data_IF_626461700792
#
_entry.id   IF_626461700792
#
_cell.length_a   1.000
_cell.length_b   1.000
_cell.length_c   1.000
_cell.angle_alpha   90.00
_cell.angle_beta   90.00
_cell.angle_gamma   90.00
#
_symmetry.space_group_name_H-M   'P 1'
#
loop_
_entity.id
_entity.type
_entity.pdbx_description
1 polymer ?
#
# COMPACT_ATOMS: atom_id res chain seq x y z
N UNK A 1 9.76 -4.03 -10.31
CA UNK A 1 8.83 -5.36 -10.54
C UNK A 1 9.80 -6.50 -10.91
N UNK A 2 9.82 -6.79 -12.53
CA UNK A 2 10.69 -7.85 -12.95
C UNK A 2 11.82 -8.24 -12.04
N UNK A 3 12.80 -7.06 -11.64
CA UNK A 3 13.66 -7.53 -10.83
C UNK A 3 13.41 -8.57 -9.52
N UNK A 4 12.66 -7.61 -8.35
CA UNK A 4 11.63 -8.19 -7.68
C UNK A 4 11.43 -9.68 -7.49
N UNK A 5 10.56 -9.90 -8.53
CA UNK A 5 9.95 -10.83 -8.71
C UNK A 5 10.71 -11.96 -9.43
N UNK A 6 11.77 -11.84 -9.93
CA UNK A 6 13.26 -12.69 -10.16
C UNK A 6 14.12 -13.36 -8.61
N UNK A 7 13.88 -12.34 -7.71
CA UNK A 7 14.90 -13.28 -7.01
C UNK A 7 13.67 -14.15 -6.30
N UNK A 8 13.69 -15.10 -6.37
CA UNK A 8 13.42 -16.53 -5.66
C UNK A 8 13.64 -17.25 -4.41
N UNK A 9 14.93 -17.10 -3.91
CA UNK A 9 16.08 -17.22 -3.01
C UNK A 9 15.90 -16.29 -1.62
N UNK A 10 14.93 -15.51 -1.56
CA UNK A 10 14.67 -14.66 -0.40
C UNK A 10 13.38 -15.27 0.19
N UNK A 11 12.93 -15.12 1.59
CA UNK A 11 11.74 -15.82 2.29
C UNK A 11 10.93 -14.65 2.28
N UNK A 12 11.16 -13.43 1.90
CA UNK A 12 10.04 -12.32 2.04
C UNK A 12 10.08 -11.51 0.99
N UNK A 13 9.07 -10.83 0.27
CA UNK A 13 9.11 -9.39 -0.30
C UNK A 13 8.31 -8.37 0.10
N UNK A 14 8.54 -6.90 0.31
CA UNK A 14 7.80 -5.66 0.88
C UNK A 14 7.42 -4.84 -0.62
N UNK A 15 6.46 -4.39 -0.12
CA UNK A 15 5.90 -3.23 -1.16
C UNK A 15 6.28 -1.80 -0.80
N UNK A 16 6.76 -0.93 -0.70
CA UNK A 16 7.16 0.45 0.06
C UNK A 16 6.65 1.46 -0.97
N UNK A 17 5.55 2.66 -0.10
CA UNK A 17 5.06 3.50 -0.92
C UNK A 17 5.93 4.74 -0.31
N UNK A 18 6.44 5.07 -1.11
CA UNK A 18 7.11 6.47 -0.74
C UNK A 18 6.09 8.10 -0.71
N UNK A 19 4.89 8.07 0.76
CA UNK A 19 4.47 9.22 0.19
C UNK A 19 5.20 10.23 1.38
N UNK A 20 6.83 10.66 1.11
CA UNK A 20 7.33 11.86 1.83
C UNK A 20 7.03 13.04 1.25
N UNK A 21 6.48 13.27 -0.21
CA UNK A 21 6.53 14.51 -1.10
C UNK A 21 6.56 15.73 -0.33
N UNK A 22 8.18 15.48 0.07
CA UNK A 22 9.17 16.65 0.23
C UNK A 22 9.32 18.26 -0.47
N UNK A 23 9.06 18.19 -1.53
CA UNK A 23 9.58 18.70 -2.70
C UNK A 23 8.54 20.44 -2.78
N UNK A 24 9.57 21.54 -2.46
CA UNK A 24 8.55 22.57 -2.57
C UNK A 24 7.28 22.96 -3.46
N UNK A 25 6.11 23.31 -3.16
CA UNK A 25 4.80 22.89 -4.01
C UNK A 25 4.42 22.05 -4.77
N UNK A 26 5.04 20.61 -4.53
CA UNK A 26 4.49 19.40 -4.85
C UNK A 26 3.21 18.83 -3.76
N UNK A 27 2.03 18.51 -4.37
CA UNK A 27 0.87 18.48 -3.51
C UNK A 27 -0.01 17.19 -4.91
N UNK A 28 0.44 16.18 -5.60
CA UNK A 28 -0.16 15.15 -6.31
C UNK A 28 -0.43 14.09 -5.26
N UNK A 29 0.65 13.92 -4.12
CA UNK A 29 0.36 12.40 -3.61
C UNK A 29 -0.54 12.82 -2.58
N UNK A 30 -0.33 13.99 -1.50
CA UNK A 30 -1.17 14.00 -0.72
C UNK A 30 -2.59 14.17 -1.44
N UNK A 31 -2.72 14.25 -2.37
CA UNK A 31 -3.87 14.27 -2.88
C UNK A 31 -4.72 13.58 -2.89
N UNK A 32 -3.90 12.02 -3.98
CA UNK A 32 -4.45 10.77 -3.94
C UNK A 32 -4.58 10.16 -2.34
N UNK A 33 -3.74 10.30 -1.39
CA UNK A 33 -3.97 9.66 -0.21
C UNK A 33 -5.23 10.13 0.43
N UNK A 34 -5.45 11.40 0.21
CA UNK A 34 -7.10 12.07 1.32
C UNK A 34 -7.80 11.93 0.03
N UNK A 35 -7.94 12.32 -1.21
CA UNK A 35 -8.99 11.86 -2.09
C UNK A 35 -9.64 10.73 -2.38
N UNK A 36 -8.81 9.61 -2.78
CA UNK A 36 -9.31 8.46 -3.16
C UNK A 36 -7.64 7.19 -2.82
N UNK A 37 -7.94 7.12 -1.28
CA UNK A 37 -7.06 6.84 -0.59
C UNK A 37 -7.38 4.85 -0.79
N UNK A 38 -8.11 4.48 -1.78
CA UNK A 38 -8.34 3.10 -2.51
C UNK A 38 -7.62 3.02 -3.54
N UNK A 39 -7.40 3.98 -4.32
CA UNK A 39 -6.58 4.15 -5.70
C UNK A 39 -4.87 3.58 -5.30
N UNK A 40 -4.17 4.03 -4.28
CA UNK A 40 -3.37 3.87 -3.71
C UNK A 40 -3.55 2.23 -3.01
N UNK A 41 -3.85 1.66 -2.47
CA UNK A 41 -4.30 0.31 -1.97
C UNK A 41 -4.16 -0.83 -2.84
N UNK A 42 -5.35 -0.34 -4.20
CA UNK A 42 -5.24 -1.15 -4.93
C UNK A 42 -3.95 -1.06 -5.84
N UNK A 43 -3.27 -0.36 -6.08
CA UNK A 43 -2.25 -0.25 -6.45
C UNK A 43 -0.72 -1.15 -6.16
N UNK A 44 -0.95 -0.77 -4.75
CA UNK A 44 -0.01 -1.44 -3.94
C UNK A 44 -0.50 -3.15 -3.90
N UNK A 45 -1.69 -3.64 -3.67
CA UNK A 45 -1.90 -4.92 -3.39
C UNK A 45 -1.69 -5.19 -4.86
N UNK A 46 -1.82 -4.97 -5.89
CA UNK A 46 -1.73 -5.28 -7.74
C UNK A 46 0.14 -5.11 -7.58
N UNK A 47 1.22 -4.49 -7.05
CA UNK A 47 2.71 -4.62 -6.81
C UNK A 47 2.88 -6.06 -5.72
N UNK A 48 2.08 -6.42 -4.92
CA UNK A 48 2.12 -6.98 -3.88
C UNK A 48 2.30 -8.23 -4.35
N UNK A 49 0.82 -8.77 -5.47
CA UNK A 49 0.67 -9.64 -6.03
C UNK A 49 1.73 -10.06 -7.15
N UNK A 50 2.12 -8.87 -8.17
CA UNK A 50 3.28 -9.20 -8.93
C UNK A 50 4.68 -9.65 -8.58
N UNK A 51 4.82 -9.54 -7.49
CA UNK A 51 6.17 -9.47 -6.86
C UNK A 51 6.42 -10.59 -5.46
N UNK A 52 4.65 -11.27 -5.39
CA UNK A 52 5.11 -11.78 -4.39
C UNK A 52 4.83 -11.34 -3.03
N UNK A 53 5.11 -10.23 -3.00
CA UNK A 53 5.11 -9.82 -1.26
C UNK A 53 3.64 -10.10 -0.84
N UNK A 54 4.20 -9.71 0.58
CA UNK A 54 2.50 -10.21 1.80
C UNK A 54 2.51 -9.20 2.68
N UNK A 55 3.50 -8.16 2.39
CA UNK A 55 3.17 -6.82 3.35
C UNK A 55 4.21 -5.48 3.06
N UNK A 56 3.10 -4.71 2.95
CA UNK A 56 3.15 -3.00 2.29
C UNK A 56 3.34 -2.15 4.00
N UNK A 57 4.19 -1.62 3.24
CA UNK A 57 4.53 -0.39 4.41
C UNK A 57 4.00 1.09 3.03
N UNK A 58 3.43 2.18 3.98
CA UNK A 58 3.24 3.37 3.72
C UNK A 58 3.96 4.55 3.95
N UNK A 59 5.02 4.95 3.63
CA UNK A 59 6.00 6.17 4.54
C UNK A 59 4.97 7.13 4.17
N UNK A 60 4.65 8.07 5.22
CA UNK A 60 4.01 9.31 4.79
C UNK A 60 4.67 10.25 5.82
N UNK A 61 4.83 11.18 5.36
CA UNK A 61 5.35 12.66 6.61
C UNK A 61 4.31 13.21 7.29
N UNK A 62 4.91 13.80 8.10
CA UNK A 62 4.28 14.00 8.96
C UNK A 62 3.44 14.94 9.03
N UNK A 63 3.71 15.81 7.92
CA UNK A 63 2.72 17.36 7.81
C UNK A 63 1.44 16.77 7.25
N UNK A 64 1.19 15.74 7.12
CA UNK A 64 -0.03 15.03 6.07
C UNK A 64 -1.13 13.96 7.02
N UNK A 65 -1.22 14.54 8.25
CA UNK A 65 -1.76 13.86 9.29
C UNK A 65 -3.25 13.75 8.99
N UNK A 66 -3.92 14.43 8.01
CA UNK A 66 -5.78 13.82 7.13
C UNK A 66 -4.94 12.52 6.29
N UNK A 67 -3.90 12.92 5.27
CA UNK A 67 -3.61 11.52 4.45
C UNK A 67 -3.68 10.37 5.48
N UNK A 68 -2.86 10.23 6.63
CA UNK A 68 -2.80 9.25 7.54
C UNK A 68 -4.35 8.79 7.91
N UNK A 69 -4.96 9.68 8.56
CA UNK A 69 -6.10 9.12 9.22
C UNK A 69 -7.50 8.63 7.93
N UNK A 70 -7.00 9.49 6.55
CA UNK A 70 -7.53 8.44 5.67
C UNK A 70 -7.26 7.57 5.20
N UNK A 71 -5.75 7.14 5.04
CA UNK A 71 -5.84 5.84 4.75
C UNK A 71 -5.83 4.96 5.99
N UNK A 72 -5.61 5.10 7.07
CA UNK A 72 -6.12 4.12 8.29
C UNK A 72 -6.95 3.18 8.18
N UNK A 73 -8.40 4.64 7.99
CA UNK A 73 -9.71 4.29 7.81
C UNK A 73 -10.04 3.74 6.30
N UNK A 74 -9.10 3.66 5.27
CA UNK A 74 -9.41 2.94 3.95
C UNK A 74 -8.77 1.55 3.98
N UNK A 75 -7.80 1.24 4.86
CA UNK A 75 -7.03 0.08 5.03
C UNK A 75 -7.69 -0.87 6.16
N UNK A 76 -8.51 -0.55 7.27
CA UNK A 76 -9.70 -0.86 7.64
C UNK A 76 -10.80 -1.81 6.90
N UNK A 77 -11.71 -0.52 5.93
CA UNK A 77 -12.67 -0.96 5.68
C UNK A 77 -12.22 -2.00 4.30
N UNK A 78 -10.63 -1.97 3.84
CA UNK A 78 -10.88 -3.01 2.74
C UNK A 78 -10.43 -4.18 3.65
N UNK A 79 -10.22 -4.33 4.41
CA UNK A 79 -9.80 -5.38 5.31
C UNK A 79 -11.36 -5.70 5.84
N UNK A 80 -12.16 -4.99 6.43
CA UNK A 80 -13.25 -5.68 6.69
C UNK A 80 -14.51 -6.22 5.48
N UNK A 81 -13.75 -6.14 3.86
CA UNK A 81 -14.65 -6.28 3.03
C UNK A 81 -13.89 -7.55 2.33
N UNK A 82 -12.41 -8.01 2.85
CA UNK A 82 -11.28 -9.40 2.54
C UNK A 82 -11.02 -8.80 0.69
N UNK A 83 -10.53 -7.41 0.91
CA UNK A 83 -10.14 -6.67 0.12
C UNK A 83 -8.32 -6.80 0.19
N UNK A 84 -8.37 -6.61 1.91
CA UNK A 84 -7.13 -6.72 2.20
C UNK A 84 -6.51 -7.64 3.11
N UNK A 85 -5.50 -7.85 3.62
CA UNK A 85 -5.55 -8.91 4.64
C UNK A 85 -5.55 -10.45 4.02
N UNK A 86 -5.72 -11.16 4.80
CA UNK A 86 -5.37 -12.61 4.94
C UNK A 86 -6.67 -13.40 3.28
N UNK A 87 -5.83 -14.08 2.58
CA UNK A 87 -6.99 -14.86 1.69
C UNK A 87 -7.96 -13.94 1.04
N UNK A 88 -7.71 -12.41 -0.01
CA UNK A 88 -8.15 -11.93 -0.37
C UNK A 88 -8.97 -12.19 -1.49
N UNK A 89 -10.28 -11.45 -1.50
CA UNK A 89 -11.43 -12.53 -1.71
C UNK A 89 -11.66 -13.92 -2.17
N UNK A 90 -10.91 -14.70 -1.22
CA UNK A 90 -11.08 -16.04 -0.91
C UNK A 90 -9.89 -16.87 -1.74
N UNK A 91 -8.73 -16.07 -2.08
CA UNK A 91 -7.62 -16.47 -3.00
C UNK A 91 -6.78 -17.19 -2.17
N UNK A 92 -5.58 -17.85 -2.48
CA UNK A 92 -4.05 -18.02 -1.49
C UNK A 92 -3.33 -16.80 -1.07
N UNK A 93 -3.50 -15.63 -1.75
CA UNK A 93 -2.86 -14.53 -1.74
C UNK A 93 -3.46 -13.77 -0.53
N UNK A 94 -2.29 -13.12 0.32
CA UNK A 94 -2.46 -12.32 1.31
C UNK A 94 -1.76 -11.02 1.32
N UNK A 95 -2.26 -9.76 1.85
CA UNK A 95 -1.54 -8.59 2.01
C UNK A 95 -1.90 -7.53 2.97
N UNK A 96 -1.01 -7.46 3.78
CA UNK A 96 -1.14 -6.33 4.93
C UNK A 96 -0.23 -4.93 4.63
N UNK A 97 -1.26 -4.30 5.44
CA UNK A 97 -0.75 -3.01 4.71
C UNK A 97 -0.43 -2.07 6.55
N UNK A 98 1.10 -1.38 6.60
CA UNK A 98 1.19 -0.30 7.70
C UNK A 98 1.67 1.01 7.21
N UNK A 99 1.68 1.78 8.18
CA UNK A 99 1.40 3.07 8.00
C UNK A 99 2.33 3.48 9.30
#
# INVERSE_FOLDING_TARGET
WKQVAAHKDVTEHYVVCNGDEGDPGAFMDGSVMEGDPYRLIEGMTIAAYAVGAQEGYIYVRAEYPLSVARLRKAIRQAEEKGLLGDHILGTDFSFHMHI
#
